data_IF_616997090355
#
_entry.id   IF_616997090355
#
_cell.length_a   1.000
_cell.length_b   1.000
_cell.length_c   1.000
_cell.angle_alpha   90.00
_cell.angle_beta   90.00
_cell.angle_gamma   90.00
#
_symmetry.space_group_name_H-M   'P 1'
#
loop_
_entity.id
_entity.type
_entity.pdbx_description
1 polymer ?
#
# COMPACT_ATOMS: atom_id res chain seq x y z
N UNK A 1 -30.15 21.14 -76.52
CA UNK A 1 -28.62 21.46 -75.93
C UNK A 1 -28.84 22.25 -74.60
N UNK A 2 -28.74 22.99 -75.26
CA UNK A 2 -28.85 24.15 -74.09
C UNK A 2 -29.45 23.91 -72.32
N UNK A 3 -30.63 23.30 -72.27
CA UNK A 3 -31.40 22.95 -71.47
C UNK A 3 -30.76 21.81 -70.71
N UNK A 4 -30.35 21.12 -71.51
CA UNK A 4 -29.87 19.54 -70.99
C UNK A 4 -28.28 20.12 -69.99
N UNK A 5 -27.70 20.93 -70.97
CA UNK A 5 -26.13 21.18 -70.24
C UNK A 5 -26.49 22.21 -69.63
N UNK A 6 -27.38 23.33 -69.06
CA UNK A 6 -28.13 23.57 -67.73
C UNK A 6 -28.18 22.67 -66.54
N UNK A 7 -29.26 21.81 -67.19
CA UNK A 7 -29.37 20.56 -65.91
C UNK A 7 -28.60 19.50 -65.83
N UNK A 8 -27.31 19.71 -66.34
CA UNK A 8 -26.14 19.09 -66.20
C UNK A 8 -25.28 19.60 -65.20
N UNK A 9 -25.35 20.77 -65.07
CA UNK A 9 -24.53 22.54 -64.31
C UNK A 9 -25.14 22.12 -62.97
N UNK A 10 -26.28 22.08 -63.14
CA UNK A 10 -27.16 22.04 -61.67
C UNK A 10 -27.07 21.00 -60.76
N UNK A 11 -27.10 19.51 -61.76
CA UNK A 11 -26.62 18.57 -60.59
C UNK A 11 -25.65 18.63 -60.32
N UNK A 12 -24.48 18.86 -61.26
CA UNK A 12 -22.92 19.05 -60.65
C UNK A 12 -22.93 19.88 -59.45
N UNK A 13 -23.50 20.89 -59.14
CA UNK A 13 -23.35 22.37 -58.31
C UNK A 13 -23.52 21.67 -57.00
N UNK A 14 -24.88 21.12 -57.46
CA UNK A 14 -25.26 19.96 -56.01
C UNK A 14 -24.39 18.94 -55.38
N UNK A 15 -24.20 18.21 -56.00
CA UNK A 15 -22.68 17.27 -56.03
C UNK A 15 -21.94 17.77 -54.88
N UNK A 16 -21.46 18.83 -56.04
CA UNK A 16 -19.94 20.07 -55.25
C UNK A 16 -20.69 20.04 -53.82
N UNK A 17 -21.68 20.66 -53.77
CA UNK A 17 -22.34 21.71 -52.08
C UNK A 17 -22.11 20.31 -51.16
N UNK A 18 -23.18 19.08 -52.01
CA UNK A 18 -23.23 17.85 -50.70
C UNK A 18 -21.94 17.44 -50.29
N UNK A 19 -20.88 17.42 -51.38
CA UNK A 19 -19.37 17.01 -50.83
C UNK A 19 -18.97 18.16 -49.59
N UNK A 20 -18.76 19.11 -50.14
CA UNK A 20 -18.46 20.14 -49.24
C UNK A 20 -18.67 19.91 -47.96
N UNK A 21 -20.60 19.91 -47.57
CA UNK A 21 -20.90 19.79 -46.72
C UNK A 21 -20.14 18.43 -45.56
N UNK A 22 -20.07 17.24 -46.55
CA UNK A 22 -19.41 16.18 -46.13
C UNK A 22 -17.94 16.38 -45.51
N UNK A 23 -17.37 17.02 -46.34
CA UNK A 23 -16.03 17.31 -45.83
C UNK A 23 -15.73 17.94 -44.49
N UNK A 24 -17.05 19.52 -44.20
CA UNK A 24 -17.28 19.77 -43.22
C UNK A 24 -17.49 19.73 -42.12
N UNK A 25 -18.23 18.94 -41.96
CA UNK A 25 -18.76 18.02 -40.97
C UNK A 25 -17.31 16.68 -40.48
N UNK A 26 -17.04 16.23 -41.42
CA UNK A 26 -15.37 15.68 -40.99
C UNK A 26 -14.61 16.42 -40.33
N UNK A 27 -14.18 17.33 -41.23
CA UNK A 27 -13.33 18.39 -40.59
C UNK A 27 -13.83 18.80 -38.92
N UNK A 28 -15.40 19.08 -38.31
CA UNK A 28 -15.42 19.27 -37.56
C UNK A 28 -15.69 17.74 -36.30
N UNK A 29 -15.88 16.61 -36.60
CA UNK A 29 -15.77 15.01 -36.08
C UNK A 29 -14.15 15.26 -35.71
N UNK A 30 -13.08 15.63 -36.61
CA UNK A 30 -11.70 15.66 -36.77
C UNK A 30 -11.24 16.36 -35.24
N UNK A 31 -11.54 17.59 -35.21
CA UNK A 31 -11.33 18.65 -34.30
C UNK A 31 -11.86 18.05 -33.29
N UNK A 32 -13.35 17.76 -32.74
CA UNK A 32 -13.89 17.30 -31.27
C UNK A 32 -12.94 16.44 -30.54
N UNK A 33 -12.50 15.49 -31.87
CA UNK A 33 -11.79 14.22 -31.48
C UNK A 33 -10.99 14.82 -31.19
N UNK A 34 -9.57 15.32 -31.91
CA UNK A 34 -8.30 16.31 -30.85
C UNK A 34 -8.41 16.06 -29.71
N UNK A 35 -10.06 17.82 -29.74
CA UNK A 35 -10.22 18.11 -28.25
C UNK A 35 -10.28 17.08 -27.20
N UNK A 36 -11.03 15.94 -27.31
CA UNK A 36 -11.20 14.84 -26.49
C UNK A 36 -9.73 14.54 -26.38
N UNK A 37 -9.52 13.70 -27.33
CA UNK A 37 -7.48 13.66 -26.74
C UNK A 37 -6.69 14.05 -26.21
N UNK A 38 -6.58 15.65 -26.16
CA UNK A 38 -5.73 16.67 -25.69
C UNK A 38 -6.49 16.16 -24.24
N UNK A 39 -7.96 16.47 -23.91
CA UNK A 39 -8.51 16.18 -22.59
C UNK A 39 -7.89 15.08 -21.85
N UNK A 40 -8.37 14.02 -22.36
CA UNK A 40 -7.64 12.31 -22.20
C UNK A 40 -6.24 12.49 -21.84
N UNK A 41 -5.18 13.19 -22.30
CA UNK A 41 -3.48 13.66 -22.23
C UNK A 41 -3.93 14.26 -21.23
N UNK A 42 -4.11 15.14 -20.86
CA UNK A 42 -3.82 16.48 -19.77
C UNK A 42 -4.88 15.31 -18.38
N UNK A 43 -5.67 14.68 -18.23
CA UNK A 43 -6.18 14.25 -17.13
C UNK A 43 -5.57 13.06 -16.87
N UNK A 44 -4.80 12.09 -17.94
CA UNK A 44 -4.26 11.07 -17.72
C UNK A 44 -3.02 11.23 -17.21
N UNK A 45 -2.36 12.55 -17.57
CA UNK A 45 -0.81 13.33 -17.07
C UNK A 45 -0.91 13.67 -15.62
N UNK A 46 -1.93 14.20 -15.42
CA UNK A 46 -2.31 14.77 -14.13
C UNK A 46 -2.31 13.38 -12.65
N UNK A 47 -3.36 12.36 -13.45
CA UNK A 47 -3.47 10.76 -12.51
C UNK A 47 -1.83 9.96 -12.60
N UNK A 48 -0.88 10.34 -13.24
CA UNK A 48 0.44 9.67 -13.28
C UNK A 48 1.25 10.50 -12.75
N UNK A 49 0.97 11.84 -12.60
CA UNK A 49 1.90 12.64 -11.75
C UNK A 49 1.61 12.11 -10.24
N UNK A 50 0.42 11.68 -9.79
CA UNK A 50 -0.25 11.40 -8.67
C UNK A 50 0.31 10.32 -8.07
N UNK A 51 0.75 9.28 -9.27
CA UNK A 51 0.85 8.30 -8.67
C UNK A 51 1.79 7.91 -7.64
N UNK A 52 2.88 8.72 -8.00
CA UNK A 52 4.40 8.40 -7.32
C UNK A 52 4.20 9.02 -5.55
N UNK A 53 3.51 10.33 -5.64
CA UNK A 53 3.15 10.78 -4.31
C UNK A 53 2.36 9.89 -3.39
N UNK A 54 1.24 8.82 -4.01
CA UNK A 54 0.09 7.88 -3.80
C UNK A 54 0.89 7.02 -2.87
N UNK A 55 1.74 6.50 -3.77
CA UNK A 55 2.79 5.16 -3.52
C UNK A 55 3.71 5.68 -2.35
N UNK A 56 4.31 6.54 -2.60
CA UNK A 56 5.34 7.16 -1.45
C UNK A 56 4.63 7.19 -0.17
N UNK A 57 3.24 7.78 0.18
CA UNK A 57 2.67 7.95 1.15
C UNK A 57 1.98 6.81 1.64
N UNK A 58 1.51 5.45 0.80
CA UNK A 58 1.48 4.04 1.23
C UNK A 58 2.33 3.66 1.75
N UNK A 59 3.65 3.52 1.56
CA UNK A 59 4.78 3.36 2.07
C UNK A 59 5.31 3.62 3.12
N UNK A 60 5.37 5.00 3.27
CA UNK A 60 5.22 5.67 4.75
C UNK A 60 4.38 5.49 5.75
N UNK A 61 2.97 4.98 5.59
CA UNK A 61 2.26 4.56 6.66
C UNK A 61 2.61 3.03 6.73
N UNK A 62 2.62 2.49 5.81
CA UNK A 62 2.90 1.10 6.36
C UNK A 62 4.48 0.63 6.81
N UNK A 63 5.00 1.71 6.33
CA UNK A 63 6.37 1.44 7.57
C UNK A 63 6.13 2.05 9.18
N UNK A 64 5.25 3.08 9.05
CA UNK A 64 4.88 3.61 10.38
C UNK A 64 3.89 2.46 11.25
N UNK A 65 3.01 1.86 10.63
CA UNK A 65 2.49 0.46 11.52
C UNK A 65 3.50 0.08 11.74
N UNK A 66 4.58 -0.48 11.00
CA UNK A 66 5.07 -2.13 11.27
C UNK A 66 6.14 -1.58 12.53
N UNK A 67 6.78 -0.33 12.10
CA UNK A 67 7.23 0.34 13.83
C UNK A 67 6.45 -0.02 15.29
N UNK A 68 5.13 0.90 14.74
CA UNK A 68 4.48 0.63 16.11
C UNK A 68 3.48 -0.47 16.33
N UNK A 69 4.35 -1.87 15.73
CA UNK A 69 3.37 -3.12 16.23
C UNK A 69 4.46 -3.80 16.88
N UNK A 70 5.50 -3.74 16.14
CA UNK A 70 7.15 -4.04 16.67
C UNK A 70 7.47 -3.56 17.91
N UNK A 71 7.42 -2.48 18.31
CA UNK A 71 7.40 -1.25 19.33
C UNK A 71 6.34 -2.45 20.73
N UNK A 72 5.24 -2.48 20.46
CA UNK A 72 4.11 -3.00 20.99
C UNK A 72 4.38 -4.33 21.24
N UNK A 73 5.17 -5.13 20.34
CA UNK A 73 5.88 -6.66 20.62
C UNK A 73 6.98 -6.25 21.72
N UNK A 74 7.85 -5.49 21.79
CA UNK A 74 8.65 -5.66 22.60
C UNK A 74 8.53 -4.87 23.75
N UNK A 75 7.94 -4.11 23.96
CA UNK A 75 7.37 -3.87 25.27
C UNK A 75 6.46 -5.18 25.94
N UNK A 76 5.82 -5.71 25.11
CA UNK A 76 5.05 -6.95 25.87
C UNK A 76 5.66 -8.14 26.50
N UNK A 77 7.18 -8.15 25.53
CA UNK A 77 7.97 -8.99 25.68
C UNK A 77 9.28 -8.62 26.73
N UNK A 78 9.17 -7.66 26.92
CA UNK A 78 9.91 -6.71 27.86
C UNK A 78 9.16 -6.78 29.60
N UNK A 79 7.55 -7.06 29.31
CA UNK A 79 6.99 -7.23 30.91
C UNK A 79 6.84 -8.70 31.37
N UNK A 80 6.73 -8.95 30.15
CA UNK A 80 6.73 -11.18 30.42
C UNK A 80 8.43 -11.48 30.92
N UNK A 81 9.49 -11.05 30.30
CA UNK A 81 10.67 -11.01 31.20
C UNK A 81 10.62 -10.34 32.89
N UNK A 82 10.07 -9.28 32.85
CA UNK A 82 10.34 -8.56 34.15
C UNK A 82 9.52 -9.45 35.00
N UNK A 83 8.59 -10.27 34.45
CA UNK A 83 7.36 -10.55 35.09
C UNK A 83 7.63 -12.43 35.78
N UNK A 84 8.90 -13.00 34.55
CA UNK A 84 9.01 -13.97 34.67
C UNK A 84 10.45 -14.27 36.25
N UNK A 85 11.34 -12.95 35.69
CA UNK A 85 12.50 -12.73 36.61
C UNK A 85 11.66 -12.45 38.08
N UNK A 86 10.54 -11.74 38.50
CA UNK A 86 9.97 -11.25 39.78
C UNK A 86 9.69 -13.32 40.53
N UNK A 87 8.99 -13.87 39.74
CA UNK A 87 8.63 -15.28 39.64
C UNK A 87 9.97 -16.45 40.13
N UNK A 88 10.98 -15.88 39.31
CA UNK A 88 11.90 -16.81 39.35
C UNK A 88 12.68 -16.70 40.81
N UNK A 89 12.93 -14.53 40.96
CA UNK A 89 13.49 -14.24 42.85
C UNK A 89 12.37 -14.92 43.66
N UNK A 90 11.56 -15.08 43.39
CA UNK A 90 10.10 -15.54 44.30
C UNK A 90 10.58 -16.76 45.15
N UNK A 91 10.58 -17.83 43.88
CA UNK A 91 10.82 -19.25 44.25
C UNK A 91 12.39 -19.69 44.88
N UNK A 92 13.22 -18.93 44.21
CA UNK A 92 14.57 -18.51 45.23
C UNK A 92 14.48 -18.48 46.81
N UNK A 93 13.75 -17.75 46.86
CA UNK A 93 13.96 -17.16 48.08
C UNK A 93 13.29 -18.00 49.15
N UNK A 94 11.60 -18.51 48.16
CA UNK A 94 10.78 -19.57 49.03
C UNK A 94 11.88 -20.60 49.78
N UNK A 95 12.57 -21.34 48.36
CA UNK A 95 13.75 -22.53 48.43
C UNK A 95 14.71 -22.23 49.42
N UNK A 96 15.28 -21.08 49.37
CA UNK A 96 16.04 -20.54 50.57
C UNK A 96 15.71 -20.28 52.35
N UNK A 97 14.62 -20.20 51.97
CA UNK A 97 13.77 -19.61 53.78
C UNK A 97 13.28 -20.80 53.71
N UNK A 98 12.71 -21.94 52.99
CA UNK A 98 12.06 -23.05 53.75
C UNK A 98 13.11 -24.02 54.14
N UNK A 99 14.42 -23.78 54.11
CA UNK A 99 15.56 -24.58 54.72
C UNK A 99 15.68 -26.10 54.12
N UNK A 100 14.43 -26.35 53.35
CA UNK A 100 15.09 -27.82 52.89
C UNK A 100 15.91 -28.15 52.03
N UNK A 101 16.73 -29.17 51.94
CA UNK A 101 18.35 -29.50 51.63
C UNK A 101 18.13 -30.20 50.02
N UNK A 102 17.70 -28.75 49.19
CA UNK A 102 17.18 -29.05 47.69
C UNK A 102 18.76 -29.23 47.01
N UNK A 103 20.19 -29.25 48.09
CA UNK A 103 20.99 -29.68 47.39
C UNK A 103 21.44 -31.22 47.27
N UNK A 104 20.50 -31.96 48.02
CA UNK A 104 20.56 -33.29 47.94
C UNK A 104 19.53 -34.18 47.21
N UNK A 105 18.66 -33.18 46.91
CA UNK A 105 17.56 -33.71 46.58
C UNK A 105 18.03 -33.35 45.05
N UNK A 106 17.71 -34.43 43.96
CA UNK A 106 18.17 -34.10 42.08
C UNK A 106 17.37 -33.00 41.70
N UNK A 107 16.47 -33.48 42.14
CA UNK A 107 15.27 -32.86 41.41
C UNK A 107 14.60 -31.33 41.59
N UNK A 108 14.92 -31.23 42.78
CA UNK A 108 15.10 -29.93 43.53
C UNK A 108 16.36 -28.93 43.29
N UNK A 109 17.76 -29.74 42.70
CA UNK A 109 18.30 -29.11 42.52
C UNK A 109 18.88 -28.56 41.09
N UNK A 110 17.81 -29.61 40.22
CA UNK A 110 17.61 -28.81 38.89
C UNK A 110 16.82 -27.85 38.78
N UNK A 111 15.91 -27.75 39.34
CA UNK A 111 14.65 -26.53 39.41
C UNK A 111 15.83 -25.51 39.84
N UNK A 112 16.22 -24.99 40.93
CA UNK A 112 17.24 -24.19 41.31
C UNK A 112 18.16 -23.43 40.67
N UNK A 113 18.89 -24.49 40.18
CA UNK A 113 20.00 -24.06 38.74
C UNK A 113 19.12 -23.46 37.41
N UNK A 114 18.28 -24.04 37.10
CA UNK A 114 17.75 -23.52 35.98
C UNK A 114 17.03 -22.04 36.56
N UNK A 115 16.61 -22.13 37.76
CA UNK A 115 15.79 -20.48 37.88
C UNK A 115 17.56 -19.37 38.52
N UNK A 116 18.45 -19.94 38.75
CA UNK A 116 19.63 -19.36 38.86
C UNK A 116 20.12 -18.90 37.06
N UNK A 117 19.72 -19.71 36.16
CA UNK A 117 19.66 -19.48 34.92
C UNK A 117 18.84 -18.06 34.60
N UNK A 118 19.33 -16.87 34.65
CA UNK A 118 18.60 -15.98 34.22
C UNK A 118 18.56 -15.76 32.60
N UNK A 119 17.68 -15.38 32.28
CA UNK A 119 17.22 -15.76 30.53
C UNK A 119 17.31 -14.52 30.21
N UNK A 120 18.96 -14.34 29.52
CA UNK A 120 19.65 -13.60 29.33
C UNK A 120 20.37 -13.83 27.55
N UNK A 121 18.97 -13.78 26.49
CA UNK A 121 19.05 -13.64 25.35
C UNK A 121 19.53 -12.36 25.13
N UNK A 122 20.82 -12.66 24.43
CA UNK A 122 21.74 -11.55 23.91
C UNK A 122 21.21 -11.47 22.46
#
# INVERSE_FOLDING_TARGET
MILETMKHIVLLSRTIIDYQQQVHQKEQQLIDLKRERLSLKKHGGEKLQQIPTVMKRKKEKQASVNVTETEKMLAKLEKERQITTIIQNVFQNIVIGSRVNWAEDTSLKAIVLQLEKNVHFQ
#
